data_IF_361520600008
#
_entry.id   IF_361520600008
#
_cell.length_a   1.000
_cell.length_b   1.000
_cell.length_c   1.000
_cell.angle_alpha   90.00
_cell.angle_beta   90.00
_cell.angle_gamma   90.00
#
_symmetry.space_group_name_H-M   'P 1'
#
loop_
_entity.id
_entity.type
_entity.pdbx_description
1 polymer ?
#
# COMPACT_ATOMS: atom_id res chain seq x y z
N UNK A 1 -8.68 29.09 37.75
CA UNK A 1 -7.30 29.56 36.53
C UNK A 1 -7.61 29.49 35.45
N UNK A 2 -8.34 30.50 34.70
CA UNK A 2 -9.15 30.41 33.26
C UNK A 2 -8.33 30.07 32.16
N UNK A 3 -8.41 28.91 31.33
CA UNK A 3 -7.70 28.06 30.69
C UNK A 3 -8.11 29.53 29.14
N UNK A 4 -7.20 30.38 28.65
CA UNK A 4 -7.58 30.66 27.39
C UNK A 4 -7.14 29.90 26.63
N UNK A 5 -8.61 30.17 25.15
CA UNK A 5 -8.92 29.47 24.24
C UNK A 5 -7.89 30.01 22.83
N UNK A 6 -7.57 29.26 22.45
CA UNK A 6 -6.46 29.81 21.21
C UNK A 6 -7.28 30.27 20.29
N UNK A 7 -7.28 31.46 19.56
CA UNK A 7 -8.45 31.87 18.55
C UNK A 7 -8.23 30.99 17.48
N UNK A 8 -8.93 30.52 16.43
CA UNK A 8 -9.08 29.62 15.18
C UNK A 8 -7.66 30.85 14.11
N UNK A 9 -7.05 29.95 13.46
CA UNK A 9 -5.88 30.09 12.34
C UNK A 9 -6.49 30.97 11.33
N UNK A 10 -6.32 32.25 11.53
CA UNK A 10 -7.40 32.61 10.20
C UNK A 10 -6.24 32.35 8.91
N UNK A 11 -6.95 31.94 7.92
CA UNK A 11 -6.33 31.66 6.34
C UNK A 11 -6.05 32.81 5.99
N UNK A 12 -4.87 33.38 5.27
CA UNK A 12 -4.94 34.01 4.21
C UNK A 12 -5.74 34.28 3.53
N UNK A 13 -6.46 35.24 2.47
CA UNK A 13 -7.71 34.95 1.92
C UNK A 13 -6.94 35.34 0.31
N UNK A 14 -6.03 35.06 0.08
CA UNK A 14 -5.12 34.48 -1.21
C UNK A 14 -4.54 33.29 -1.25
N UNK A 15 -5.01 32.01 -0.88
CA UNK A 15 -4.22 31.10 -1.58
C UNK A 15 -4.57 30.60 -2.82
N UNK A 16 -3.91 30.38 -3.80
CA UNK A 16 -4.31 29.48 -4.96
C UNK A 16 -5.19 29.08 -5.00
N UNK A 17 -6.16 28.58 -5.65
CA UNK A 17 -7.20 26.83 -5.26
C UNK A 17 -6.11 25.71 -5.31
N UNK A 18 -6.70 25.28 -3.84
CA UNK A 18 -5.75 23.95 -3.28
C UNK A 18 -5.94 23.32 -4.36
N UNK A 19 -4.66 22.47 -4.70
CA UNK A 19 -4.57 21.29 -5.67
C UNK A 19 -5.02 20.25 -5.11
N UNK A 20 -6.09 20.01 -3.85
CA UNK A 20 -6.61 18.68 -3.45
C UNK A 20 -7.13 18.09 -4.26
N UNK A 21 -7.58 16.95 -4.94
CA UNK A 21 -8.63 16.39 -5.80
C UNK A 21 -9.65 16.57 -4.96
N UNK A 22 -10.81 16.65 -5.68
CA UNK A 22 -12.38 16.70 -5.40
C UNK A 22 -12.50 14.93 -5.79
N UNK A 23 -13.21 14.34 -4.64
CA UNK A 23 -13.47 13.28 -4.79
C UNK A 23 -14.77 12.45 -5.72
N UNK A 24 -14.72 12.12 -6.53
CA UNK A 24 -15.75 11.61 -7.25
C UNK A 24 -16.74 10.41 -6.43
N UNK A 25 -17.98 11.23 -5.63
CA UNK A 25 -18.86 10.06 -4.69
C UNK A 25 -20.10 9.40 -5.60
N UNK A 26 -20.07 9.19 -6.59
CA UNK A 26 -20.68 8.60 -7.98
C UNK A 26 -19.80 8.10 -8.94
N UNK A 27 -18.58 7.17 -8.80
CA UNK A 27 -17.73 7.09 -9.65
C UNK A 27 -18.76 5.56 -10.77
N UNK A 28 -17.62 5.79 -11.83
CA UNK A 28 -18.45 4.90 -12.83
C UNK A 28 -18.45 3.56 -12.85
N UNK A 29 -17.59 3.19 -11.64
CA UNK A 29 -17.59 2.14 -11.21
C UNK A 29 -17.24 1.50 -9.46
N UNK A 30 -17.95 0.85 -8.79
CA UNK A 30 -17.24 0.39 -7.59
C UNK A 30 -16.40 -0.27 -6.87
N UNK A 31 -14.94 0.80 -6.64
CA UNK A 31 -13.86 -0.32 -5.79
C UNK A 31 -14.14 -0.15 -4.23
N UNK A 32 -13.83 -1.69 -3.79
CA UNK A 32 -14.10 -2.03 -2.20
C UNK A 32 -12.91 -2.29 -1.62
N UNK A 33 -12.12 -2.21 -2.02
CA UNK A 33 -10.56 -2.45 -0.87
C UNK A 33 -9.05 -2.90 -1.93
N UNK A 34 -8.35 -2.64 -1.61
CA UNK A 34 -7.23 -3.72 -2.11
C UNK A 34 -7.41 -5.02 -1.89
N UNK A 35 -7.09 -5.65 -2.80
CA UNK A 35 -7.96 -7.51 -2.77
C UNK A 35 -6.18 -7.99 -2.82
N UNK A 36 -5.72 -8.10 -3.37
CA UNK A 36 -4.40 -9.15 -3.55
C UNK A 36 -2.83 -8.36 -4.54
N UNK A 37 -2.10 -9.09 -4.53
CA UNK A 37 -1.11 -8.20 -5.03
C UNK A 37 -0.02 -9.98 -5.80
N UNK A 38 0.25 -9.78 -7.36
CA UNK A 38 1.21 -10.51 -7.95
C UNK A 38 2.88 -10.18 -8.04
N UNK A 39 3.58 -11.17 -7.30
CA UNK A 39 5.02 -10.84 -7.28
C UNK A 39 5.85 -11.80 -8.55
N UNK A 40 6.99 -11.66 -9.15
CA UNK A 40 7.51 -12.48 -9.50
C UNK A 40 9.03 -12.37 -8.96
N UNK A 41 9.29 -13.30 -8.71
CA UNK A 41 10.58 -14.36 -7.67
C UNK A 41 10.89 -15.48 -8.14
N UNK A 42 12.55 -14.87 -8.06
CA UNK A 42 13.43 -15.32 -8.52
C UNK A 42 13.90 -17.31 -8.01
N UNK A 43 13.53 -17.04 -6.80
CA UNK A 43 13.54 -18.93 -5.85
C UNK A 43 11.79 -18.95 -5.42
N UNK A 44 11.14 -19.42 -5.98
CA UNK A 44 9.76 -19.74 -5.70
C UNK A 44 9.26 -20.34 -4.75
N UNK A 45 10.98 -21.54 -3.98
CA UNK A 45 10.42 -22.27 -2.55
C UNK A 45 11.04 -21.05 -1.30
N UNK A 46 12.05 -20.40 -1.49
CA UNK A 46 12.91 -19.73 -1.08
C UNK A 46 11.53 -18.28 -0.14
N UNK A 47 11.16 -17.64 -1.48
CA UNK A 47 9.84 -16.65 -1.12
C UNK A 47 8.77 -17.43 -0.69
N UNK A 48 8.39 -18.70 -0.85
CA UNK A 48 7.20 -19.53 -0.03
C UNK A 48 7.51 -19.11 1.20
N UNK A 49 8.95 -19.99 1.41
CA UNK A 49 9.23 -20.04 3.06
C UNK A 49 9.21 -18.92 3.63
N UNK A 50 10.06 -18.24 3.26
CA UNK A 50 9.61 -16.57 3.75
C UNK A 50 8.11 -16.15 4.37
N UNK A 51 7.35 -16.29 3.50
CA UNK A 51 6.28 -15.90 3.72
C UNK A 51 5.58 -16.46 4.43
N UNK A 52 5.13 -18.20 4.01
CA UNK A 52 4.74 -18.62 5.62
C UNK A 52 5.29 -19.12 6.87
N UNK A 53 6.78 -18.90 7.19
CA UNK A 53 7.58 -19.42 8.27
C UNK A 53 7.75 -18.28 9.06
N UNK A 54 8.44 -16.81 8.13
CA UNK A 54 8.56 -15.86 9.07
C UNK A 54 7.82 -14.67 8.88
N UNK A 55 7.37 -14.47 7.84
CA UNK A 55 5.73 -13.54 7.83
C UNK A 55 4.34 -14.08 8.61
N UNK A 56 4.30 -15.86 8.46
CA UNK A 56 2.62 -16.38 8.83
C UNK A 56 1.53 -16.47 7.84
N UNK A 57 1.49 -16.25 6.90
CA UNK A 57 0.88 -16.47 6.11
C UNK A 57 0.32 -17.46 5.50
N UNK A 58 -0.80 -18.20 5.44
CA UNK A 58 -0.93 -19.51 5.14
C UNK A 58 -1.31 -19.53 3.40
N UNK A 59 -0.14 -20.81 2.79
CA UNK A 59 -0.02 -21.27 1.62
C UNK A 59 -1.65 -21.62 1.39
N UNK A 60 -2.26 -21.17 0.61
CA UNK A 60 -3.67 -21.96 -0.39
C UNK A 60 -3.64 -22.71 -1.14
N UNK A 61 -2.33 -22.53 -1.89
CA UNK A 61 -2.22 -23.70 -3.07
C UNK A 61 -0.85 -23.23 -3.84
N UNK A 62 -0.49 -24.37 -4.40
CA UNK A 62 1.19 -24.33 -4.82
C UNK A 62 1.41 -25.25 -6.13
N UNK A 63 2.16 -24.73 -7.38
CA UNK A 63 2.31 -25.72 -8.15
C UNK A 63 4.04 -25.27 -8.62
N UNK A 64 4.18 -25.91 -9.31
CA UNK A 64 5.79 -25.56 -9.81
C UNK A 64 5.94 -24.26 -10.61
N UNK A 65 5.21 -23.50 -10.80
CA UNK A 65 4.92 -21.93 -11.42
C UNK A 65 4.72 -20.77 -10.30
N UNK A 66 3.94 -21.48 -9.32
CA UNK A 66 3.50 -20.17 -8.48
C UNK A 66 2.80 -20.84 -7.06
N UNK A 67 3.03 -20.13 -6.41
CA UNK A 67 2.36 -19.67 -4.93
C UNK A 67 1.51 -19.19 -4.41
N UNK A 68 0.11 -19.26 -3.67
CA UNK A 68 -0.77 -18.66 -3.67
C UNK A 68 -0.76 -18.47 -2.01
N UNK A 69 -0.53 -17.86 -1.36
CA UNK A 69 -1.05 -17.13 0.27
C UNK A 69 -2.08 -15.94 -0.16
N UNK A 70 -2.38 -16.27 1.47
CA UNK A 70 -3.67 -15.11 2.28
C UNK A 70 -3.32 -14.85 3.86
N UNK A 71 -4.04 -14.05 4.08
CA UNK A 71 -3.97 -14.08 5.78
C UNK A 71 -5.15 -14.62 6.47
N UNK A 72 -4.77 -14.28 7.60
CA UNK A 72 -5.83 -15.61 8.63
C UNK A 72 -7.49 -15.42 8.34
N UNK A 73 -7.84 -14.26 8.29
CA UNK A 73 -9.41 -14.14 8.25
C UNK A 73 -9.57 -14.02 7.04
N UNK A 74 -8.86 -14.14 5.66
CA UNK A 74 -9.11 -13.90 4.64
C UNK A 74 -9.94 -15.20 4.15
N UNK A 75 -11.41 -14.88 3.30
CA UNK A 75 -12.24 -16.08 2.11
C UNK A 75 -11.73 -16.14 1.33
N UNK A 76 -10.62 -15.35 0.39
CA UNK A 76 -10.97 -15.12 -0.72
C UNK A 76 -9.22 -16.12 -1.01
N UNK A 77 -9.34 -16.65 -2.09
CA UNK A 77 -8.20 -17.96 -2.38
C UNK A 77 -6.97 -17.35 -1.99
N UNK A 78 -6.47 -16.28 -2.29
CA UNK A 78 -5.38 -15.77 -2.33
C UNK A 78 -5.84 -13.93 -1.87
N UNK A 79 -4.88 -13.62 -1.46
CA UNK A 79 -4.14 -11.65 -1.70
C UNK A 79 -2.52 -11.97 -1.50
N UNK A 80 -1.72 -12.77 -2.36
CA UNK A 80 -0.45 -12.78 -2.59
C UNK A 80 -0.26 -13.58 -2.94
N UNK A 81 0.40 -13.84 -4.69
CA UNK A 81 0.53 -14.62 -5.48
C UNK A 81 2.22 -14.47 -5.98
N UNK A 82 2.77 -15.46 -5.95
CA UNK A 82 4.14 -15.39 -6.12
C UNK A 82 4.27 -16.49 -7.26
N UNK A 83 5.14 -15.83 -8.88
CA UNK A 83 5.21 -16.56 -9.74
C UNK A 83 6.71 -16.38 -10.00
N UNK A 84 7.19 -17.70 -10.20
CA UNK A 84 8.76 -18.14 -10.82
C UNK A 84 8.99 -17.05 -11.71
N UNK A 85 10.34 -16.79 -11.90
CA UNK A 85 10.85 -15.70 -12.98
C UNK A 85 12.01 -15.24 -13.34
N UNK A 86 13.02 -15.52 -14.03
CA UNK A 86 14.12 -14.78 -14.12
C UNK A 86 14.51 -13.48 -13.33
N UNK A 87 13.65 -12.89 -13.39
CA UNK A 87 13.78 -11.67 -12.20
C UNK A 87 12.80 -11.33 -11.72
N UNK A 88 13.18 -10.45 -10.62
CA UNK A 88 12.40 -9.98 -9.36
C UNK A 88 11.52 -8.80 -9.97
N UNK A 89 10.34 -8.70 -9.48
CA UNK A 89 9.23 -7.72 -10.43
C UNK A 89 8.23 -7.74 -10.01
N UNK A 90 7.43 -6.28 -9.42
CA UNK A 90 5.91 -6.28 -8.83
C UNK A 90 5.24 -6.85 -10.42
N UNK A 91 4.34 -7.71 -11.11
CA UNK A 91 3.25 -8.02 -11.63
C UNK A 91 2.34 -6.86 -12.25
N UNK A 92 1.64 -6.57 -10.61
CA UNK A 92 0.37 -5.85 -10.30
C UNK A 92 0.13 -5.80 -9.25
N UNK A 93 -0.73 -4.95 -8.62
CA UNK A 93 -1.56 -4.52 -8.14
C UNK A 93 -2.78 -4.75 -7.97
N UNK A 94 -3.61 -5.38 -7.37
CA UNK A 94 -5.29 -6.01 -7.56
C UNK A 94 -6.17 -5.08 -6.56
N UNK A 95 -7.57 -4.78 -6.82
CA UNK A 95 -8.44 -4.22 -6.47
C UNK A 95 -9.86 -4.68 -6.65
N UNK A 96 -10.34 -4.99 -5.61
CA UNK A 96 -11.70 -5.52 -5.73
C UNK A 96 -12.66 -4.62 -6.47
N UNK A 97 -13.79 -5.11 -7.36
CA UNK A 97 -14.82 -4.62 -7.14
C UNK A 97 -16.15 -5.12 -7.04
N UNK A 98 -17.40 -4.23 -6.73
CA UNK A 98 -18.35 -4.83 -5.76
C UNK A 98 -18.91 -5.99 -6.96
N UNK A 99 -19.14 -5.84 -7.88
CA UNK A 99 -20.09 -7.14 -9.00
C UNK A 99 -19.50 -7.08 -10.46
N UNK A 100 -19.76 -8.30 -11.59
CA UNK A 100 -19.17 -8.15 -12.50
C UNK A 100 -19.60 -6.84 -13.20
N UNK A 101 -20.81 -6.61 -12.70
CA UNK A 101 -21.21 -5.16 -13.92
C UNK A 101 -20.22 -4.23 -13.82
N UNK A 102 -19.76 -4.00 -12.59
CA UNK A 102 -18.53 -3.10 -12.31
C UNK A 102 -17.14 -3.11 -13.05
N UNK A 103 -16.73 -4.62 -13.12
CA UNK A 103 -15.89 -4.61 -14.72
C UNK A 103 -16.02 -4.05 -16.02
N UNK A 104 -18.00 -4.56 -15.94
CA UNK A 104 -18.09 -4.24 -17.17
C UNK A 104 -18.14 -2.17 -17.49
N UNK A 105 -18.70 -2.27 -16.68
CA UNK A 105 -18.27 -0.54 -16.45
C UNK A 105 -16.98 0.17 -16.38
N UNK A 106 -16.26 -0.40 -15.78
CA UNK A 106 -14.97 -0.36 -15.73
C UNK A 106 -14.48 -0.34 -16.95
N UNK A 107 -14.94 -1.30 -18.34
CA UNK A 107 -14.01 -1.36 -19.16
C UNK A 107 -14.58 -0.07 -20.39
N UNK A 108 -15.98 -0.06 -20.02
CA UNK A 108 -16.71 1.00 -21.23
C UNK A 108 -15.51 2.04 -19.96
N UNK A 109 -15.66 2.77 -19.56
CA UNK A 109 -15.34 3.65 -18.34
C UNK A 109 -13.60 4.34 -19.15
N UNK A 110 -12.91 3.13 -19.51
CA UNK A 110 -11.44 3.48 -20.07
C UNK A 110 -11.80 2.84 -21.20
N UNK A 111 -12.44 2.45 -21.85
CA UNK A 111 -12.36 2.74 -23.51
C UNK A 111 -12.93 3.63 -23.97
N UNK A 112 -13.72 4.40 -22.76
CA UNK A 112 -14.27 6.04 -23.59
C UNK A 112 -12.93 7.01 -23.20
N UNK A 113 -12.25 6.72 -22.46
CA UNK A 113 -10.76 7.67 -22.19
C UNK A 113 -9.81 7.14 -22.79
N UNK A 114 -9.65 6.20 -23.84
CA UNK A 114 -8.50 5.71 -24.33
C UNK A 114 -7.74 5.57 -23.64
N UNK A 115 -7.93 4.71 -22.33
CA UNK A 115 -6.70 3.90 -21.20
C UNK A 115 -6.96 2.45 -21.90
N UNK A 116 -5.84 2.05 -22.31
CA UNK A 116 -5.25 0.87 -22.92
C UNK A 116 -5.62 -0.69 -21.66
N UNK A 117 -6.77 -1.18 -21.63
CA UNK A 117 -7.29 -2.13 -21.14
C UNK A 117 -7.27 -3.50 -21.89
N UNK A 118 -7.00 -4.27 -20.65
CA UNK A 118 -7.20 -6.06 -21.22
C UNK A 118 -8.21 -6.74 -20.08
N UNK A 119 -9.41 -7.30 -20.83
CA UNK A 119 -10.08 -8.64 -20.27
C UNK A 119 -9.14 -10.12 -19.93
N UNK A 120 -8.80 -10.72 -19.17
CA UNK A 120 -8.11 -11.56 -18.75
C UNK A 120 -8.97 -12.89 -18.03
N UNK A 121 -8.40 -13.56 -18.35
CA UNK A 121 -8.89 -15.15 -17.27
C UNK A 121 -7.51 -15.58 -16.44
N UNK A 122 -8.01 -15.20 -15.15
CA UNK A 122 -7.45 -15.55 -14.14
C UNK A 122 -7.40 -17.02 -13.56
N UNK A 123 -6.45 -17.84 -12.98
CA UNK A 123 -7.12 -18.64 -11.90
C UNK A 123 -7.89 -18.68 -10.53
N UNK A 124 -8.89 -18.77 -10.45
CA UNK A 124 -9.27 -18.50 -9.01
C UNK A 124 -10.21 -17.34 -9.13
N UNK A 125 -9.97 -16.30 -10.24
CA UNK A 125 -10.68 -15.37 -10.18
C UNK A 125 -12.30 -15.14 -10.80
N UNK A 126 -12.63 -14.52 -11.29
CA UNK A 126 -13.87 -14.29 -11.88
C UNK A 126 -13.48 -13.25 -12.73
N UNK A 127 -14.50 -12.59 -13.28
CA UNK A 127 -14.09 -11.14 -14.42
C UNK A 127 -12.80 -10.40 -13.92
N UNK A 128 -12.11 -9.80 -14.71
CA UNK A 128 -10.77 -10.12 -14.44
C UNK A 128 -10.49 -8.61 -15.48
N UNK A 129 -10.27 -7.41 -15.11
CA UNK A 129 -9.51 -6.70 -16.06
C UNK A 129 -7.97 -6.00 -15.54
N UNK A 130 -7.21 -5.83 -16.59
CA UNK A 130 -5.61 -5.49 -16.21
C UNK A 130 -5.92 -4.12 -17.07
N UNK A 131 -5.62 -2.88 -16.32
CA UNK A 131 -5.24 -1.68 -17.43
C UNK A 131 -3.68 -0.81 -16.43
N UNK A 132 -3.33 0.23 -16.96
CA UNK A 132 -2.32 0.90 -16.36
C UNK A 132 -3.21 2.17 -15.79
N UNK A 133 -2.71 2.73 -14.50
CA UNK A 133 -3.35 4.09 -13.53
C UNK A 133 -2.50 5.08 -14.66
N UNK A 134 -2.62 6.24 -14.48
CA UNK A 134 -2.12 7.96 -14.35
C UNK A 134 -0.96 7.67 -14.84
N UNK A 135 -0.14 7.08 -14.02
CA UNK A 135 1.55 7.18 -13.73
C UNK A 135 2.03 5.93 -14.03
N UNK A 136 1.44 4.93 -14.72
CA UNK A 136 1.76 3.75 -15.13
C UNK A 136 1.82 2.35 -14.17
N UNK A 137 1.34 2.45 -13.70
CA UNK A 137 0.79 1.33 -12.37
C UNK A 137 0.26 0.32 -12.84
N UNK A 138 0.39 -1.14 -12.88
CA UNK A 138 -0.33 -2.29 -13.24
C UNK A 138 -0.93 -2.46 -12.20
N UNK A 139 -2.47 -2.62 -12.68
CA UNK A 139 -3.51 -2.96 -11.72
C UNK A 139 -4.30 -3.74 -12.40
N UNK A 140 -4.40 -4.89 -11.57
CA UNK A 140 -5.94 -5.59 -11.74
C UNK A 140 -7.31 -5.84 -10.75
N UNK A 141 -8.44 -5.28 -11.68
CA UNK A 141 -9.51 -4.95 -10.98
C UNK A 141 -10.14 -6.64 -10.84
N UNK A 142 -10.90 -7.03 -9.79
CA UNK A 142 -11.52 -8.31 -10.07
C UNK A 142 -12.86 -8.20 -9.13
N UNK A 143 -13.95 -8.91 -9.54
CA UNK A 143 -15.45 -8.66 -9.07
C UNK A 143 -15.11 -9.71 -7.99
N UNK A 144 -14.57 -11.04 -8.27
CA UNK A 144 -15.40 -12.16 -7.49
C UNK A 144 -13.64 -13.23 -7.32
N UNK A 145 -13.44 -13.65 -6.13
CA UNK A 145 -12.47 -14.97 -6.12
C UNK A 145 -12.91 -16.25 -5.54
N UNK A 146 -12.88 -17.26 -6.11
CA UNK A 146 -13.22 -18.59 -5.09
C UNK A 146 -12.56 -18.35 -3.51
N UNK A 147 -13.44 -19.07 -2.62
CA UNK A 147 -13.98 -18.87 -1.27
C UNK A 147 -12.89 -20.26 -0.81
N UNK A 148 -12.76 -19.89 0.10
CA UNK A 148 -11.62 -20.89 1.07
C UNK A 148 -11.92 -20.84 2.51
N UNK A 149 -11.61 -21.89 3.54
CA UNK A 149 -12.36 -21.44 4.89
C UNK A 149 -11.47 -20.12 5.92
N UNK A 150 -12.09 -19.71 6.37
CA UNK A 150 -11.41 -18.77 7.00
C UNK A 150 -10.31 -19.31 8.14
N UNK A 151 -9.88 -19.25 8.69
CA UNK A 151 -8.51 -19.30 10.00
C UNK A 151 -8.58 -18.35 11.11
N UNK A 152 -9.58 -17.13 11.20
CA UNK A 152 -9.34 -16.20 12.63
C UNK A 152 -9.76 -16.93 13.31
N UNK A 153 -10.12 -17.95 13.87
CA UNK A 153 -10.51 -18.72 14.75
C UNK A 153 -9.17 -19.89 15.48
N UNK A 154 -8.78 -20.42 14.61
CA UNK A 154 -7.92 -21.23 14.67
C UNK A 154 -6.25 -20.79 15.43
N UNK A 155 -6.48 -19.85 16.40
CA UNK A 155 -5.61 -19.61 17.52
C UNK A 155 -4.28 -20.57 17.08
N UNK A 156 -4.61 -22.01 17.10
CA UNK A 156 -3.33 -22.81 17.16
C UNK A 156 -2.42 -23.13 16.07
N UNK A 157 -2.95 -22.22 14.60
CA UNK A 157 -2.26 -21.93 13.48
C UNK A 157 -1.68 -20.41 13.69
N UNK A 158 -1.91 -20.02 14.39
CA UNK A 158 -1.16 -18.41 14.89
C UNK A 158 0.41 -18.56 14.74
N UNK A 159 0.82 -18.25 13.58
CA UNK A 159 2.66 -18.14 13.52
C UNK A 159 3.05 -16.80 13.28
N UNK A 160 4.20 -16.83 13.65
CA UNK A 160 4.39 -14.83 13.54
C UNK A 160 4.12 -14.00 13.67
N UNK A 161 3.77 -13.04 12.92
CA UNK A 161 3.07 -11.96 12.90
C UNK A 161 1.22 -12.80 12.54
N UNK A 162 1.29 -13.54 12.30
CA UNK A 162 -0.50 -14.07 12.36
C UNK A 162 -1.24 -12.78 11.66
N UNK A 163 -0.73 -12.33 9.86
CA UNK A 163 -1.22 -11.75 9.05
C UNK A 163 -2.54 -11.75 9.45
N UNK A 164 -3.37 -10.96 9.41
CA UNK A 164 -4.97 -10.97 9.39
C UNK A 164 -5.61 -11.12 7.39
N UNK A 165 -5.20 -10.00 7.25
CA UNK A 165 -5.77 -9.45 5.54
C UNK A 165 -4.84 -8.55 4.84
N UNK A 166 -4.93 -8.62 3.82
CA UNK A 166 -4.12 -7.73 2.86
C UNK A 166 -4.98 -6.61 2.83
N UNK A 167 -3.93 -5.21 3.30
CA UNK A 167 -4.95 -4.37 3.72
C UNK A 167 -4.16 -3.15 2.52
N UNK A 168 -3.53 -2.88 2.43
CA UNK A 168 -2.86 -1.55 1.61
C UNK A 168 -1.55 -1.33 0.47
N UNK A 169 -1.39 -0.93 -0.48
CA UNK A 169 -0.14 -0.79 -1.07
C UNK A 169 0.05 0.77 -0.74
N UNK A 170 1.64 0.69 -0.84
CA UNK A 170 2.21 1.94 -1.54
C UNK A 170 2.81 1.92 -2.66
N UNK A 171 2.91 2.79 -3.55
CA UNK A 171 3.44 2.80 -4.62
C UNK A 171 4.45 4.34 -5.14
N UNK A 172 6.11 4.18 -5.26
CA UNK A 172 6.49 5.52 -5.24
C UNK A 172 6.12 6.05 -6.89
N UNK A 173 6.32 7.05 -7.42
CA UNK A 173 5.65 7.61 -8.63
C UNK A 173 6.19 9.07 -8.73
N UNK A 174 6.51 9.29 -10.01
CA UNK A 174 7.46 10.41 -10.35
C UNK A 174 6.38 11.30 -10.22
N UNK A 175 4.94 11.31 -10.25
CA UNK A 175 4.11 12.58 -10.55
C UNK A 175 2.62 11.89 -9.08
N UNK A 176 2.55 12.17 -8.62
CA UNK A 176 1.99 12.22 -7.26
C UNK A 176 0.17 12.68 -7.61
N UNK A 177 0.59 14.00 -8.55
CA UNK A 177 -0.84 14.88 -8.23
C UNK A 177 -1.59 14.25 -9.82
N UNK A 178 -1.05 14.02 -10.73
CA UNK A 178 -1.73 12.19 -11.65
C UNK A 178 -1.90 11.55 -11.11
N UNK A 179 -1.73 10.68 -9.91
CA UNK A 179 -2.13 9.19 -9.79
C UNK A 179 -3.09 9.77 -8.66
N UNK A 180 -3.28 10.67 -7.84
CA UNK A 180 -4.07 10.87 -6.75
C UNK A 180 -5.50 11.60 -7.82
N UNK A 181 -5.21 12.60 -9.10
CA UNK A 181 -6.38 13.16 -9.54
C UNK A 181 -7.49 11.58 -10.17
N UNK A 182 -6.35 10.43 -10.79
CA UNK A 182 -6.69 9.67 -11.19
C UNK A 182 -8.05 9.01 -10.24
N UNK A 183 -7.43 8.80 -9.13
CA UNK A 183 -8.25 7.35 -8.24
C UNK A 183 -9.29 8.65 -7.85
N UNK A 184 -9.03 9.85 -7.37
CA UNK A 184 -10.36 10.45 -7.07
C UNK A 184 -11.37 10.47 -7.47
N UNK A 185 -11.13 10.65 -9.20
CA UNK A 185 -12.05 10.23 -10.19
C UNK A 185 -12.72 9.22 -10.30
N UNK A 186 -11.90 8.03 -9.70
CA UNK A 186 -13.08 7.14 -9.61
C UNK A 186 -13.71 6.31 -7.97
N UNK A 187 -13.32 7.70 -7.47
CA UNK A 187 -14.42 7.46 -5.86
C UNK A 187 -13.47 7.37 -4.84
N UNK A 188 -11.88 6.90 -4.81
CA UNK A 188 -11.13 6.92 -3.80
C UNK A 188 -11.08 8.22 -3.20
N UNK A 189 -10.76 8.07 -1.73
CA UNK A 189 -10.93 9.50 -0.68
C UNK A 189 -9.68 9.71 -0.15
N UNK A 190 -9.11 10.89 -0.33
CA UNK A 190 -7.96 11.13 0.44
C UNK A 190 -8.42 11.17 2.06
N UNK A 191 -7.45 10.42 2.70
CA UNK A 191 -7.28 10.53 3.97
C UNK A 191 -6.39 11.64 4.78
N UNK A 192 -5.36 11.52 4.23
CA UNK A 192 -4.06 12.20 4.79
C UNK A 192 -3.32 12.32 2.99
N UNK A 193 -2.38 13.25 3.01
CA UNK A 193 -1.72 13.99 2.67
C UNK A 193 -0.34 14.74 2.92
N UNK A 194 0.61 14.75 2.64
CA UNK A 194 2.29 15.07 2.85
C UNK A 194 2.38 16.23 1.47
N UNK A 195 2.42 17.32 1.80
CA UNK A 195 2.80 18.87 0.91
C UNK A 195 4.50 19.12 1.35
N UNK A 196 4.75 19.57 0.14
CA UNK A 196 5.89 20.74 0.36
C UNK A 196 5.69 21.39 1.30
N UNK A 197 6.60 22.36 1.87
CA UNK A 197 6.41 23.05 3.53
C UNK A 197 5.79 24.34 2.03
N UNK A 198 4.51 24.91 3.09
CA UNK A 198 4.54 26.44 2.78
C UNK A 198 3.79 26.35 1.38
N UNK A 199 3.71 25.28 0.68
CA UNK A 199 2.47 25.26 -0.55
C UNK A 199 1.69 23.91 -0.07
N UNK A 200 0.86 23.39 -1.30
CA UNK A 200 0.18 22.56 -1.75
C UNK A 200 0.34 21.40 -2.45
N UNK A 201 1.95 21.75 -3.31
CA UNK A 201 2.07 20.49 -4.08
C UNK A 201 2.66 19.31 -3.57
N UNK A 202 1.84 18.06 -4.10
CA UNK A 202 1.42 16.70 -3.44
C UNK A 202 3.15 16.18 -3.34
N UNK A 203 3.66 15.78 -2.07
CA UNK A 203 4.42 14.91 -2.15
C UNK A 203 4.05 13.34 -1.73
N UNK A 204 2.84 13.01 -1.12
CA UNK A 204 2.51 12.02 -1.04
C UNK A 204 0.92 12.02 -0.25
N UNK A 205 -0.38 11.38 -0.74
CA UNK A 205 -1.08 10.97 -0.64
C UNK A 205 -1.53 9.59 -0.25
N UNK A 206 -2.67 9.55 0.57
CA UNK A 206 -2.96 8.18 1.47
C UNK A 206 -4.64 8.19 0.97
N UNK A 207 -4.77 7.34 0.16
CA UNK A 207 -6.44 7.33 -0.37
C UNK A 207 -7.18 5.63 -0.21
N UNK A 208 -8.76 6.01 0.28
CA UNK A 208 -9.31 5.00 0.93
C UNK A 208 -10.43 4.87 0.31
N UNK A 209 -11.39 3.15 0.21
CA UNK A 209 -12.49 3.43 -0.07
C UNK A 209 -12.95 2.60 1.32
N UNK A 210 -12.79 2.34 2.14
CA UNK A 210 -13.11 0.99 3.09
C UNK A 210 -13.70 1.90 4.59
N UNK A 211 -13.14 2.81 4.63
CA UNK A 211 -13.55 3.73 5.86
C UNK A 211 -12.01 3.45 6.98
N UNK A 212 -10.73 2.66 6.52
CA UNK A 212 -9.66 3.14 6.68
C UNK A 212 -8.91 4.06 6.41
N UNK A 213 -7.84 4.09 7.10
CA UNK A 213 -6.65 5.56 6.37
C UNK A 213 -6.25 5.04 5.01
N UNK A 214 -5.93 4.08 4.82
CA UNK A 214 -5.88 3.92 3.03
C UNK A 214 -6.16 2.10 2.28
N UNK A 215 -6.19 2.69 1.06
CA UNK A 215 -5.80 1.09 0.27
C UNK A 215 -4.66 1.56 -0.83
N UNK A 216 -4.80 2.29 -1.04
CA UNK A 216 -3.81 2.57 -2.21
C UNK A 216 -2.51 4.35 -1.77
N UNK A 217 -1.61 4.30 -1.63
CA UNK A 217 -0.54 5.34 -1.25
C UNK A 217 0.29 5.60 -2.16
N UNK A 218 0.38 6.78 -2.74
CA UNK A 218 1.56 7.44 -3.57
C UNK A 218 2.44 8.16 -2.92
N UNK A 219 3.52 8.28 -3.41
CA UNK A 219 4.18 8.95 -2.54
C UNK A 219 5.59 9.33 -3.76
N UNK A 220 6.00 10.85 -3.43
CA UNK A 220 7.02 11.15 -4.75
C UNK A 220 8.56 10.54 -4.41
N UNK A 221 8.63 10.15 -5.78
CA UNK A 221 10.00 8.80 -6.16
C UNK A 221 10.01 8.98 -7.40
N UNK A 222 10.93 8.04 -7.69
CA UNK A 222 11.41 7.19 -9.03
C UNK A 222 10.62 6.29 -9.10
N UNK A 223 9.89 6.30 -10.49
CA UNK A 223 8.36 5.24 -10.56
C UNK A 223 7.27 5.59 -11.70
N UNK A 224 6.62 4.77 -12.10
CA UNK A 224 5.58 3.84 -11.13
C UNK A 224 6.44 2.34 -10.76
N UNK A 225 6.71 2.58 -9.32
CA UNK A 225 7.33 0.95 -8.49
C UNK A 225 6.71 0.68 -7.41
N UNK A 226 6.41 -0.65 -6.98
CA UNK A 226 5.47 -0.94 -5.53
C UNK A 226 6.67 -1.00 -4.60
N UNK A 227 6.10 0.17 -3.95
CA UNK A 227 7.35 0.38 -3.10
C UNK A 227 7.27 -0.58 -1.25
N UNK A 228 5.78 -0.98 -1.25
CA UNK A 228 5.81 -2.20 -0.36
C UNK A 228 3.59 -2.29 -0.21
N UNK A 229 3.24 -3.50 0.20
CA UNK A 229 2.59 -3.77 0.17
C UNK A 229 1.90 -4.84 2.05
N UNK A 230 0.94 -4.20 2.35
CA UNK A 230 0.86 -4.36 3.85
C UNK A 230 -0.29 -5.20 4.21
N UNK A 231 -0.44 -5.80 5.42
CA UNK A 231 -0.77 -7.13 6.00
C UNK A 231 -1.53 -6.36 7.39
N UNK A 232 -2.24 -6.05 7.78
CA UNK A 232 -2.61 -5.86 9.14
C UNK A 232 -2.37 -7.45 9.94
N UNK A 233 -2.26 -7.06 11.17
CA UNK A 233 -1.69 -7.92 12.47
C UNK A 233 -2.67 -7.56 13.40
N UNK A 234 -2.90 -8.66 14.44
CA UNK A 234 -4.20 -8.41 15.34
C UNK A 234 -3.49 -7.66 16.43
N UNK A 235 -1.98 -7.30 16.73
CA UNK A 235 -1.82 -6.41 17.60
C UNK A 235 -0.79 -6.13 17.93
N UNK A 236 -0.09 -5.16 19.02
CA UNK A 236 1.36 -4.77 18.77
C UNK A 236 2.25 -6.16 19.12
N UNK A 237 1.83 -6.82 19.86
CA UNK A 237 2.53 -8.47 20.52
C UNK A 237 2.76 -8.96 18.88
N UNK A 238 1.82 -9.73 18.08
CA UNK A 238 2.10 -10.08 17.05
C UNK A 238 3.15 -9.48 15.99
N UNK A 239 3.31 -7.89 16.31
CA UNK A 239 3.93 -7.70 15.41
C UNK A 239 5.58 -7.47 15.71
N UNK A 240 5.83 -7.33 17.31
CA UNK A 240 7.07 -7.96 18.00
C UNK A 240 7.40 -9.10 17.65
N UNK A 241 6.56 -10.16 17.93
CA UNK A 241 6.73 -11.69 17.75
C UNK A 241 7.33 -11.53 16.13
N UNK A 242 6.55 -10.82 14.90
CA UNK A 242 6.97 -11.34 14.02
C UNK A 242 8.57 -10.62 13.85
N UNK A 243 8.98 -9.24 14.80
CA UNK A 243 10.87 -9.05 14.11
C UNK A 243 11.52 -10.16 14.85
N UNK A 244 11.23 -11.16 16.02
CA UNK A 244 11.54 -11.97 17.36
C UNK A 244 11.46 -13.40 15.70
N UNK A 245 10.72 -14.10 15.41
CA UNK A 245 10.75 -14.67 14.26
C UNK A 245 11.56 -14.87 12.95
N UNK A 246 11.58 -13.14 12.50
CA UNK A 246 12.79 -13.11 11.26
C UNK A 246 13.86 -13.07 11.81
N UNK A 247 14.38 -12.88 12.93
CA UNK A 247 15.58 -12.69 13.53
C UNK A 247 15.97 -14.63 13.57
N UNK A 248 15.01 -15.30 14.12
CA UNK A 248 15.26 -16.65 14.24
C UNK A 248 15.41 -17.53 13.44
N UNK A 249 14.71 -16.97 12.36
CA UNK A 249 14.62 -17.93 10.50
C UNK A 249 16.00 -17.27 9.96
N UNK A 250 16.52 -16.09 10.05
CA UNK A 250 17.75 -15.73 9.69
C UNK A 250 17.49 -14.61 9.01
N UNK A 251 16.08 -14.21 8.97
CA UNK A 251 15.62 -12.71 8.18
C UNK A 251 16.00 -11.43 9.19
N UNK A 252 16.92 -11.07 10.39
CA UNK A 252 17.03 -10.31 11.12
C UNK A 252 17.38 -9.08 10.49
N UNK A 253 18.62 -9.16 9.72
CA UNK A 253 18.93 -8.28 8.63
C UNK A 253 17.86 -7.55 8.04
N UNK A 254 17.17 -8.45 7.31
CA UNK A 254 15.75 -7.73 6.29
C UNK A 254 15.00 -6.97 7.14
N UNK A 255 14.83 -7.06 8.19
CA UNK A 255 14.10 -5.61 9.21
C UNK A 255 14.82 -4.39 8.30
N UNK A 256 13.61 -4.19 7.37
CA UNK A 256 14.04 -2.70 6.66
C UNK A 256 13.48 -1.74 7.35
N UNK A 257 12.60 -1.53 8.22
CA UNK A 257 12.70 -1.00 9.43
C UNK A 257 11.42 -0.53 10.42
N UNK A 258 11.76 -0.68 11.29
CA UNK A 258 10.36 -0.55 12.43
C UNK A 258 11.15 -1.63 13.70
N UNK A 259 10.70 -2.48 14.60
CA UNK A 259 9.35 -1.89 15.28
C UNK A 259 9.46 0.03 15.45
N UNK A 260 8.29 -0.15 14.78
CA UNK A 260 7.77 2.17 15.29
C UNK A 260 6.12 2.84 14.87
N UNK A 261 6.26 3.68 15.51
CA UNK A 261 4.43 4.14 14.64
C UNK A 261 4.80 5.31 13.88
N UNK A 262 3.80 5.48 13.14
CA UNK A 262 4.14 6.63 11.95
C UNK A 262 2.91 7.79 12.79
N UNK A 263 2.84 8.92 12.07
CA UNK A 263 2.20 10.06 12.51
C UNK A 263 0.69 9.98 11.90
N UNK A 264 1.50 9.52 10.05
CA UNK A 264 0.06 8.91 8.85
C UNK A 264 -0.01 7.62 9.72
N UNK A 265 -1.63 7.71 9.86
CA UNK A 265 -2.66 6.98 9.42
C UNK A 265 -2.31 6.24 11.70
N UNK A 266 -1.29 6.80 12.43
CA UNK A 266 -1.61 6.55 13.54
C UNK A 266 -0.87 5.03 13.89
N UNK A 267 -0.17 4.25 12.84
CA UNK A 267 -0.35 2.67 12.98
C UNK A 267 1.06 2.30 13.24
N UNK A 268 1.20 1.38 13.94
CA UNK A 268 2.84 0.81 14.18
C UNK A 268 2.78 -0.03 13.38
N UNK A 269 4.20 -0.44 13.11
CA UNK A 269 5.07 -0.79 11.69
C UNK A 269 5.79 -1.85 11.56
N UNK A 270 6.00 -2.82 11.42
CA UNK A 270 7.24 -3.22 10.95
C UNK A 270 7.33 -3.40 9.51
N UNK A 271 8.60 -3.29 8.68
CA UNK A 271 8.68 -3.60 7.45
C UNK A 271 10.08 -4.70 7.20
N UNK A 272 9.84 -5.48 6.67
CA UNK A 272 10.39 -6.68 5.84
C UNK A 272 10.86 -6.94 4.58
N UNK A 273 11.82 -7.16 4.33
CA UNK A 273 12.16 -7.69 2.53
C UNK A 273 12.24 -9.30 2.42
N UNK A 274 11.57 -9.35 1.56
CA UNK A 274 11.86 -11.20 1.02
C UNK A 274 13.17 -11.70 0.33
N UNK A 275 13.38 -12.85 0.11
CA UNK A 275 14.12 -12.75 -0.57
C UNK A 275 14.74 -12.12 -1.98
N UNK A 276 13.74 -11.74 -2.63
CA UNK A 276 14.05 -11.26 -4.17
C UNK A 276 14.05 -9.47 -3.82
N UNK A 277 14.07 -8.65 -2.25
CA UNK A 277 14.04 -7.40 -2.03
C UNK A 277 12.62 -6.84 -2.18
N UNK A 278 11.44 -7.68 -2.30
CA UNK A 278 10.41 -6.86 -2.46
C UNK A 278 10.05 -6.35 -1.00
N UNK A 279 9.61 -5.73 -0.38
CA UNK A 279 9.04 -4.72 1.20
C UNK A 279 7.01 -5.30 1.20
N UNK A 280 7.42 -6.22 2.63
CA UNK A 280 6.28 -6.33 2.93
C UNK A 280 6.03 -5.50 4.31
N UNK A 281 5.07 -5.12 4.29
CA UNK A 281 4.54 -4.33 5.86
C UNK A 281 3.74 -5.22 6.56
N UNK A 282 3.56 -5.15 7.96
CA UNK A 282 3.13 -5.83 8.85
C UNK A 282 2.85 -4.26 9.55
N UNK A 283 1.19 -4.22 10.07
CA UNK A 283 1.22 -3.03 10.76
C UNK A 283 -0.22 -3.66 11.63
N UNK A 284 -0.46 -2.74 12.32
CA UNK A 284 -1.81 -2.54 13.18
C UNK A 284 -2.26 -1.42 13.89
N UNK A 285 -3.11 -1.31 14.81
CA UNK A 285 -3.81 0.13 15.13
C UNK A 285 -3.74 2.15 14.98
N UNK A 286 -4.30 1.25 13.41
CA UNK A 286 -4.84 2.74 12.73
C UNK A 286 -5.73 3.44 13.09
N UNK A 287 -5.99 4.34 12.78
CA UNK A 287 -7.25 5.08 13.06
C UNK A 287 -8.45 4.57 11.57
N UNK A 288 -9.82 4.94 11.79
CA UNK A 288 -10.65 5.03 10.98
C UNK A 288 -11.33 6.41 10.51
N UNK A 289 -11.32 6.30 8.80
CA UNK A 289 -11.45 7.42 8.32
C UNK A 289 -13.04 7.58 7.37
N UNK A 290 -14.03 7.46 8.23
CA UNK A 290 -15.43 6.72 8.21
C UNK A 290 -16.37 7.75 7.57
N UNK A 291 -16.30 8.78 8.27
CA UNK A 291 -17.46 10.30 8.39
C UNK A 291 -17.03 11.28 6.28
N UNK A 292 -17.83 11.10 5.92
CA UNK A 292 -17.64 11.91 4.17
C UNK A 292 -17.49 13.32 4.59
N UNK A 293 -17.58 13.80 5.39
CA UNK A 293 -17.50 15.58 6.19
C UNK A 293 -16.10 15.74 6.54
N UNK A 294 -15.16 14.58 7.25
CA UNK A 294 -13.79 14.90 7.42
C UNK A 294 -12.69 15.59 6.29
N UNK A 295 -11.99 16.58 6.51
CA UNK A 295 -11.01 16.55 6.22
C UNK A 295 -9.98 16.23 6.12
N UNK A 296 -8.87 15.81 4.90
CA UNK A 296 -7.73 14.88 5.13
C UNK A 296 -6.79 15.82 5.49
N UNK A 297 -6.08 15.01 6.88
CA UNK A 297 -5.24 15.15 7.37
C UNK A 297 -3.89 15.87 6.36
N UNK A 298 -3.34 16.84 6.93
CA UNK A 298 -2.04 17.62 6.22
C UNK A 298 -1.01 17.63 7.01
N UNK A 299 0.51 17.08 5.89
CA UNK A 299 1.56 17.13 6.75
C UNK A 299 2.21 17.74 6.38
N UNK A 300 3.21 18.34 6.57
CA UNK A 300 4.59 18.72 5.73
C UNK A 300 5.64 18.25 5.81
N UNK A 301 6.62 18.56 4.37
CA UNK A 301 7.54 17.32 4.34
C UNK A 301 8.46 16.80 5.42
N UNK A 302 9.05 18.15 5.85
CA UNK A 302 9.82 18.31 6.79
C UNK A 302 9.33 17.90 8.40
N UNK A 303 8.34 17.94 8.55
CA UNK A 303 7.43 17.23 9.39
C UNK A 303 8.06 15.71 10.36
N UNK A 304 9.27 15.57 10.71
CA UNK A 304 9.53 13.89 11.20
C UNK A 304 8.01 13.08 11.46
N UNK A 305 7.57 13.59 12.63
CA UNK A 305 6.79 13.03 13.03
C UNK A 305 5.74 12.36 12.12
N UNK A 306 5.34 12.50 10.78
CA UNK A 306 4.64 12.38 9.93
C UNK A 306 5.12 10.62 9.45
N UNK A 307 6.17 10.47 9.45
CA UNK A 307 7.47 9.37 8.96
C UNK A 307 7.09 8.28 10.08
N UNK A 308 7.66 8.88 11.23
CA UNK A 308 7.86 8.38 13.14
C UNK A 308 7.50 9.40 14.14
N UNK A 309 6.39 8.77 15.34
CA UNK A 309 6.16 9.63 15.99
C UNK A 309 7.57 9.06 16.76
N UNK A 310 7.74 7.64 16.83
CA UNK A 310 8.97 7.71 17.46
C UNK A 310 9.32 5.85 17.16
N UNK A 311 10.48 5.36 17.20
CA UNK A 311 10.96 4.43 16.08
C UNK A 311 12.09 5.37 15.50
N UNK A 312 13.02 4.29 14.34
CA UNK A 312 14.35 5.00 14.16
C UNK A 312 13.58 5.81 12.49
N UNK A 313 14.59 6.78 11.95
CA UNK A 313 13.75 7.30 11.01
C UNK A 313 14.31 6.40 9.37
N UNK A 314 13.82 6.69 8.30
CA UNK A 314 14.08 5.96 7.22
C UNK A 314 15.31 5.87 6.70
N UNK A 315 16.07 5.11 6.88
CA UNK A 315 17.05 4.84 5.69
C UNK A 315 17.35 5.85 4.10
N UNK A 316 18.12 6.02 3.61
CA UNK A 316 17.81 6.66 2.03
C UNK A 316 17.68 5.45 1.02
N UNK A 317 18.24 4.39 1.97
CA UNK A 317 17.73 3.12 0.88
C UNK A 317 16.02 3.17 0.82
N UNK A 318 15.05 3.36 1.86
CA UNK A 318 13.83 3.26 1.77
C UNK A 318 13.47 4.15 0.36
N UNK A 319 13.96 5.66 0.34
CA UNK A 319 13.23 6.07 -1.01
C UNK A 319 13.67 5.54 -2.23
N UNK A 320 14.55 4.99 -2.60
CA UNK A 320 15.54 4.31 -3.83
C UNK A 320 15.32 3.12 -4.35
N UNK A 321 14.52 2.34 -3.37
CA UNK A 321 14.38 0.74 -3.58
C UNK A 321 12.73 0.67 -3.71
N UNK A 322 12.28 -0.09 -4.95
CA UNK A 322 11.31 -0.44 -4.71
C UNK A 322 11.23 -1.18 -6.17
N UNK A 323 10.04 -2.29 -6.35
CA UNK A 323 9.83 -3.15 -6.96
C UNK A 323 9.22 -2.70 -8.54
N UNK A 324 10.00 -2.88 -9.56
CA UNK A 324 9.74 -2.30 -10.74
C UNK A 324 8.42 -2.97 -11.12
N UNK A 325 7.56 -2.62 -12.46
CA UNK A 325 6.88 -3.15 -12.89
C UNK A 325 7.53 -3.55 -14.23
N UNK A 326 6.49 -4.55 -14.88
CA UNK A 326 7.38 -5.60 -16.09
C UNK A 326 7.40 -4.10 -17.49
N UNK A 327 8.21 -4.32 -18.36
CA UNK A 327 7.93 -3.33 -19.30
C UNK A 327 7.03 -1.22 -19.13
N UNK A 328 7.50 -1.27 -17.28
CA UNK A 328 7.29 0.14 -17.50
C UNK A 328 7.97 0.98 -17.19
N UNK A 329 8.21 2.25 -18.10
CA UNK A 329 9.97 3.31 -17.62
C UNK A 329 9.32 3.57 -16.62
N UNK A 330 10.68 3.53 -15.53
CA UNK A 330 10.81 4.69 -14.20
C UNK A 330 11.19 5.87 -14.65
N UNK A 331 10.99 6.80 -13.90
CA UNK A 331 10.74 7.96 -14.31
C UNK A 331 11.42 9.04 -13.13
N UNK A 332 12.09 9.78 -13.47
CA UNK A 332 12.35 10.99 -11.92
C UNK A 332 11.16 11.70 -11.87
N UNK A 333 11.45 11.85 -10.11
CA UNK A 333 10.00 13.00 -9.74
C UNK A 333 10.16 14.23 -10.24
N UNK A 334 8.83 14.79 -10.42
CA UNK A 334 8.54 15.83 -10.66
C UNK A 334 8.92 16.63 -8.86
N UNK A 335 8.55 15.94 -8.09
CA UNK A 335 9.25 17.16 -6.83
C UNK A 335 9.92 16.57 -6.38
N UNK A 336 11.04 17.78 -5.52
CA UNK A 336 12.31 17.34 -5.38
C UNK A 336 12.59 17.47 -4.15
N UNK A 337 11.07 18.27 -3.46
CA UNK A 337 12.05 18.05 -1.72
C UNK A 337 11.44 16.41 -1.40
N UNK A 338 12.63 16.59 -0.46
CA UNK A 338 12.99 14.83 0.32
C UNK A 338 12.95 15.03 1.66
N UNK A 339 12.22 14.23 2.18
CA UNK A 339 12.12 13.79 3.93
C UNK A 339 13.60 14.12 4.40
N UNK A 340 13.62 13.79 5.40
CA UNK A 340 14.62 13.74 6.58
C UNK A 340 15.52 12.25 6.38
N UNK A 341 16.58 11.51 6.49
CA UNK A 341 16.52 10.29 6.41
C UNK A 341 17.56 10.30 7.81
N UNK A 342 17.78 8.41 8.19
CA UNK A 342 18.73 8.57 9.15
C UNK A 342 19.93 8.52 9.28
N UNK A 343 20.82 8.83 7.85
CA UNK A 343 22.30 9.26 7.24
C UNK A 343 21.72 10.81 8.01
N UNK A 344 20.96 11.38 7.64
CA UNK A 344 21.41 13.05 7.85
C UNK A 344 20.98 12.93 9.64
N UNK A 345 20.08 12.20 10.14
CA UNK A 345 19.98 12.31 11.69
C UNK A 345 21.37 11.37 12.14
N UNK A 346 22.22 10.70 11.82
CA UNK A 346 23.15 10.35 12.33
C UNK A 346 24.37 11.27 11.92
N UNK A 347 24.38 11.98 10.87
CA UNK A 347 25.19 12.97 10.66
C UNK A 347 25.40 14.71 11.80
N UNK A 348 24.49 14.39 12.53
CA UNK A 348 24.37 15.43 13.85
C UNK A 348 24.60 15.13 14.64
N UNK A 349 24.41 13.94 15.09
CA UNK A 349 25.36 13.58 16.22
C UNK A 349 27.11 12.40 16.50
#
# INVERSE_FOLDING_TARGET
MAGQSRPPHDRPEHLEPTMLPTTTFSPPFTITRASHVALAVTDLAASRDFYRDTIGLVVTEESDDAVYLRGLEEAAHHSLVLRRAEEAKALHIGLRVRTDADITAAERYFAGRGVDHERVEVPHQGPTLRFRDGVGTHIELTSSMETVPRKMAAFHEFTAGAPQRLDHYQVATHDVQTATDFWAGLGMRLSEYTAKDGTDELWGTWMEVKGNTHDLVFTNGRGPRLHHFAYTVPDATHLIHAADVAGATGFGEEIDRGPGRHGLSNALFLYLRDPDQHRIELFTTHYQFIDLEDDPIRWDVSDPRRAQQWGMPASRRWFFEASEFPGEPVRDPLLTATPATLEDYLSLH
#
